data_IF_074866987758
#
_entry.id   IF_074866987758
#
_cell.length_a   1.000
_cell.length_b   1.000
_cell.length_c   1.000
_cell.angle_alpha   90.00
_cell.angle_beta   90.00
_cell.angle_gamma   90.00
#
_symmetry.space_group_name_H-M   'P 1'
#
loop_
_entity.id
_entity.type
_entity.pdbx_description
1 polymer ?
#
# COMPACT_ATOMS: atom_id res chain seq x y z
N UNK A 1 44.13 -75.49 2.96
CA UNK A 1 42.72 -74.89 3.37
C UNK A 1 42.05 -73.93 4.60
N UNK A 2 42.28 -73.14 4.77
CA UNK A 2 42.42 -71.60 5.82
C UNK A 2 42.70 -70.77 6.08
N UNK A 3 42.18 -69.25 5.85
CA UNK A 3 41.24 -68.82 6.38
C UNK A 3 41.37 -67.25 6.21
N UNK A 4 39.73 -66.82 5.28
CA UNK A 4 39.86 -65.63 5.08
C UNK A 4 39.21 -64.53 6.46
N UNK A 5 40.14 -64.20 7.04
CA UNK A 5 39.68 -63.24 7.87
C UNK A 5 40.08 -61.63 7.42
N UNK A 6 39.00 -60.85 6.97
CA UNK A 6 39.47 -59.45 7.08
C UNK A 6 37.39 -58.87 8.10
N UNK A 7 37.89 -58.91 9.08
CA UNK A 7 37.16 -58.37 9.73
C UNK A 7 37.00 -56.82 9.96
N UNK A 8 36.58 -56.00 8.89
CA UNK A 8 35.87 -54.52 9.62
C UNK A 8 34.51 -54.34 10.57
N UNK A 9 35.31 -54.27 11.87
CA UNK A 9 34.34 -54.25 12.88
C UNK A 9 34.37 -52.22 12.69
N UNK A 10 33.43 -51.85 12.32
CA UNK A 10 32.57 -50.66 12.53
C UNK A 10 31.61 -50.15 13.76
N UNK A 11 32.06 -50.00 14.90
CA UNK A 11 30.72 -50.75 15.48
C UNK A 11 30.50 -48.55 15.75
N UNK A 12 30.34 -47.83 14.75
CA UNK A 12 29.53 -46.54 14.84
C UNK A 12 29.14 -46.18 14.00
N UNK A 13 27.74 -46.99 13.97
CA UNK A 13 26.71 -46.43 13.08
C UNK A 13 26.37 -45.24 13.37
N UNK A 14 26.73 -43.86 12.70
CA UNK A 14 26.35 -42.52 13.03
C UNK A 14 25.07 -42.77 12.02
N UNK A 15 24.04 -41.98 12.74
CA UNK A 15 22.62 -42.36 12.55
C UNK A 15 22.31 -41.04 11.48
N UNK A 16 22.26 -41.36 10.34
CA UNK A 16 22.24 -40.43 9.37
C UNK A 16 20.84 -40.01 9.20
N UNK A 17 20.09 -38.84 8.44
CA UNK A 17 18.80 -38.94 8.24
C UNK A 17 18.50 -39.53 7.65
N UNK A 18 17.06 -40.62 7.26
CA UNK A 18 16.63 -41.28 6.00
C UNK A 18 16.17 -40.40 4.90
N UNK A 19 16.09 -40.79 3.64
CA UNK A 19 15.73 -40.06 2.57
C UNK A 19 14.13 -39.43 3.23
N UNK A 20 13.42 -40.62 3.74
CA UNK A 20 12.16 -39.75 3.76
C UNK A 20 11.97 -38.77 5.10
N UNK A 21 13.00 -38.62 5.89
CA UNK A 21 13.16 -37.92 6.81
C UNK A 21 12.88 -36.56 6.16
N UNK A 22 14.11 -36.64 5.64
CA UNK A 22 14.44 -35.18 4.70
C UNK A 22 13.53 -34.65 4.02
N UNK A 23 12.68 -35.90 2.77
CA UNK A 23 11.89 -35.23 1.87
C UNK A 23 10.67 -34.68 3.00
N UNK A 24 10.47 -34.70 4.11
CA UNK A 24 9.01 -34.93 5.30
C UNK A 24 9.59 -33.21 5.18
N UNK A 25 10.61 -32.87 5.50
CA UNK A 25 11.87 -31.95 6.21
C UNK A 25 11.13 -30.83 4.99
N UNK A 26 11.73 -31.30 4.37
CA UNK A 26 12.06 -30.41 2.48
C UNK A 26 10.41 -29.83 2.26
N UNK A 27 9.52 -30.92 2.56
CA UNK A 27 7.68 -30.69 1.99
C UNK A 27 7.16 -29.56 3.33
N UNK A 28 7.32 -29.71 4.62
CA UNK A 28 7.26 -28.55 5.17
C UNK A 28 7.62 -27.60 5.26
N UNK A 29 9.07 -27.39 5.14
CA UNK A 29 9.82 -25.81 4.84
C UNK A 29 9.14 -25.21 3.27
N UNK A 30 8.50 -26.56 2.31
CA UNK A 30 8.28 -25.91 0.94
C UNK A 30 6.45 -25.38 0.94
N UNK A 31 5.81 -25.65 2.13
CA UNK A 31 4.62 -25.36 2.69
C UNK A 31 4.38 -24.02 3.64
N UNK A 32 5.45 -24.22 4.65
CA UNK A 32 5.38 -23.01 5.68
C UNK A 32 5.89 -21.78 4.51
N UNK A 33 7.07 -21.92 3.60
CA UNK A 33 7.70 -20.61 2.78
C UNK A 33 6.77 -20.26 2.19
N UNK A 34 5.29 -21.19 1.15
CA UNK A 34 4.77 -20.26 0.54
C UNK A 34 3.55 -19.55 1.29
N UNK A 35 3.61 -20.04 2.43
CA UNK A 35 2.44 -19.43 3.37
C UNK A 35 3.03 -17.89 3.85
N UNK A 36 4.21 -18.20 4.36
CA UNK A 36 4.73 -16.35 4.40
C UNK A 36 4.71 -15.68 3.31
N UNK A 37 5.35 -16.30 2.12
CA UNK A 37 5.05 -15.32 0.87
C UNK A 37 4.00 -14.87 0.17
N UNK A 38 3.07 -15.27 0.64
CA UNK A 38 1.84 -14.86 -0.06
C UNK A 38 1.07 -13.69 1.11
N UNK A 39 1.15 -14.00 2.30
CA UNK A 39 1.06 -13.15 3.05
C UNK A 39 1.86 -11.54 2.82
N UNK A 40 3.26 -11.78 2.47
CA UNK A 40 3.82 -10.45 2.37
C UNK A 40 3.96 -9.64 0.52
N UNK A 41 2.91 -10.57 0.34
CA UNK A 41 2.26 -9.77 -1.34
C UNK A 41 1.48 -8.79 -0.75
N UNK A 42 0.50 -9.17 -0.01
CA UNK A 42 -0.82 -8.32 0.60
C UNK A 42 -0.03 -6.71 1.11
N UNK A 43 1.21 -6.83 2.17
CA UNK A 43 1.90 -5.82 2.62
C UNK A 43 2.36 -4.90 1.81
N UNK A 44 2.86 -5.33 0.87
CA UNK A 44 3.57 -4.80 -0.23
C UNK A 44 2.56 -3.91 -0.87
N UNK A 45 1.67 -4.71 -1.03
CA UNK A 45 0.47 -3.87 -2.04
C UNK A 45 -0.27 -2.90 -1.41
N UNK A 46 -0.54 -3.02 0.22
CA UNK A 46 -0.90 -1.48 0.81
C UNK A 46 0.21 -0.55 0.70
N UNK A 47 1.36 -1.03 1.17
CA UNK A 47 2.54 0.27 0.82
C UNK A 47 2.63 0.93 -0.36
N UNK A 48 2.58 0.23 -1.47
CA UNK A 48 2.70 0.74 -2.80
C UNK A 48 1.73 2.14 -3.09
N UNK A 49 0.41 1.18 -2.71
CA UNK A 49 -0.92 2.45 -2.19
C UNK A 49 -0.62 3.70 -1.66
N UNK A 50 -0.30 3.19 -0.71
CA UNK A 50 0.47 4.39 0.35
C UNK A 50 1.13 5.68 -0.14
N UNK A 51 2.36 4.87 -1.19
CA UNK A 51 3.53 5.70 -1.65
C UNK A 51 3.05 6.32 -2.87
N UNK A 52 1.98 5.43 -3.77
CA UNK A 52 0.72 6.33 -4.81
C UNK A 52 0.35 7.09 -4.36
N UNK A 53 -0.61 7.28 -3.30
CA UNK A 53 -1.56 8.56 -3.30
C UNK A 53 0.07 9.54 -2.70
N UNK A 54 0.73 9.01 -1.88
CA UNK A 54 1.98 10.48 -1.44
C UNK A 54 2.34 10.99 -2.77
N UNK A 55 2.72 10.43 -3.77
CA UNK A 55 3.34 10.64 -4.91
C UNK A 55 2.12 11.69 -5.70
N UNK A 56 0.83 11.33 -5.58
CA UNK A 56 -0.18 11.82 -6.48
C UNK A 56 -0.50 13.50 -5.94
N UNK A 57 -0.78 13.33 -4.01
CA UNK A 57 -0.27 14.38 -3.71
C UNK A 57 0.58 15.21 -4.07
N UNK A 58 2.08 14.94 -4.28
CA UNK A 58 2.71 16.39 -4.21
C UNK A 58 2.99 16.37 -5.35
N UNK A 59 2.76 15.77 -6.26
CA UNK A 59 2.51 16.21 -7.87
C UNK A 59 1.79 17.51 -7.80
N UNK A 60 0.49 17.36 -7.36
CA UNK A 60 -0.37 18.00 -7.22
C UNK A 60 -0.17 19.57 -6.05
N UNK A 61 0.35 19.08 -5.36
CA UNK A 61 0.97 20.32 -4.29
C UNK A 61 1.79 21.16 -5.75
N UNK A 62 2.89 20.40 -6.24
CA UNK A 62 3.74 21.24 -7.01
C UNK A 62 3.17 22.03 -8.45
N UNK A 63 2.29 21.19 -9.19
CA UNK A 63 1.64 21.77 -10.25
C UNK A 63 1.04 23.19 -9.73
N UNK A 64 0.05 22.87 -7.81
CA UNK A 64 -0.69 24.43 -8.22
C UNK A 64 0.39 25.64 -8.34
N UNK A 65 1.30 25.13 -7.26
CA UNK A 65 2.65 26.37 -6.95
C UNK A 65 3.50 26.86 -8.17
N UNK A 66 3.61 25.76 -9.21
CA UNK A 66 3.61 25.94 -10.49
C UNK A 66 3.12 27.05 -11.55
N UNK A 67 1.50 26.26 -11.60
CA UNK A 67 1.11 27.38 -12.26
C UNK A 67 -0.06 28.10 -11.49
N UNK A 68 -0.30 28.15 -10.23
CA UNK A 68 -0.33 29.69 -9.64
C UNK A 68 -2.10 29.48 -9.92
N UNK A 69 -2.69 28.15 -9.82
CA UNK A 69 -3.87 28.29 -9.87
C UNK A 69 -4.34 27.16 -8.85
N UNK A 70 -5.64 27.25 -8.10
CA UNK A 70 -6.26 26.17 -7.12
C UNK A 70 -6.14 24.95 -8.16
N UNK A 71 -5.89 23.70 -7.42
CA UNK A 71 -6.07 22.38 -7.70
C UNK A 71 -7.30 21.67 -7.25
N UNK A 72 -8.04 21.42 -7.77
CA UNK A 72 -9.29 20.45 -6.69
C UNK A 72 -8.67 19.11 -6.78
N UNK A 73 -8.80 17.97 -6.45
CA UNK A 73 -8.63 16.63 -6.25
C UNK A 73 -10.12 15.45 -5.82
N UNK A 74 -10.26 15.16 -6.92
CA UNK A 74 -11.32 14.42 -6.82
C UNK A 74 -11.11 12.44 -6.75
N UNK A 75 -11.09 11.94 -5.56
CA UNK A 75 -10.18 10.76 -5.75
C UNK A 75 -11.53 9.80 -5.11
N UNK A 76 -11.81 8.84 -5.33
CA UNK A 76 -12.70 7.81 -4.85
C UNK A 76 -12.79 6.09 -5.75
N UNK A 77 -13.17 5.54 -5.13
CA UNK A 77 -13.37 4.04 -5.53
C UNK A 77 -13.15 4.24 -7.44
N UNK A 78 -14.21 4.86 -8.40
CA UNK A 78 -14.34 4.68 -9.75
C UNK A 78 -13.62 6.34 -10.26
N UNK A 79 -13.47 7.14 -9.18
CA UNK A 79 -12.89 8.58 -9.35
C UNK A 79 -11.87 8.84 -9.23
N UNK A 80 -10.60 8.82 -10.18
CA UNK A 80 -9.60 9.29 -10.36
C UNK A 80 -9.03 10.84 -11.20
N UNK A 81 -9.48 12.13 -10.85
CA UNK A 81 -9.12 13.20 -11.45
C UNK A 81 -8.93 14.56 -10.55
N UNK A 82 -7.63 15.34 -11.13
CA UNK A 82 -7.97 16.50 -10.72
C UNK A 82 -8.18 17.67 -11.69
N UNK A 83 -8.95 18.83 -11.08
CA UNK A 83 -9.25 19.88 -11.68
C UNK A 83 -8.18 21.36 -11.38
N UNK A 84 -8.17 22.39 -12.21
CA UNK A 84 -7.84 23.46 -12.04
C UNK A 84 -9.22 24.15 -11.95
N UNK A 85 -8.81 25.06 -10.48
CA UNK A 85 -10.21 25.53 -10.76
C UNK A 85 -10.04 26.91 -10.26
N UNK A 86 -10.31 27.81 -11.37
CA UNK A 86 -10.48 29.14 -11.80
C UNK A 86 -11.46 30.51 -10.96
N UNK A 87 -11.44 31.34 -11.31
CA UNK A 87 -11.63 32.45 -10.31
C UNK A 87 -13.37 32.74 -10.92
N UNK A 88 -13.47 32.40 -11.89
CA UNK A 88 -14.97 32.22 -13.11
C UNK A 88 -15.77 31.12 -12.71
N UNK A 89 -15.35 29.96 -12.00
CA UNK A 89 -15.60 29.09 -11.15
C UNK A 89 -15.59 27.55 -12.40
N UNK A 90 -14.78 27.85 -13.74
CA UNK A 90 -14.45 26.82 -14.56
C UNK A 90 -13.54 26.36 -13.95
N UNK A 91 -13.98 24.75 -14.36
CA UNK A 91 -13.17 23.36 -13.96
C UNK A 91 -12.43 22.75 -15.58
N UNK A 92 -11.27 22.96 -15.12
CA UNK A 92 -10.32 22.23 -16.49
C UNK A 92 -9.33 21.06 -15.53
N UNK A 93 -9.76 20.20 -16.15
CA UNK A 93 -9.44 18.89 -15.91
C UNK A 93 -7.86 18.60 -16.17
N UNK A 94 -6.62 17.80 -15.32
CA UNK A 94 -5.40 17.75 -15.22
C UNK A 94 -5.47 16.80 -16.34
N UNK A 95 -4.41 16.40 -17.37
CA UNK A 95 -4.39 15.61 -17.93
C UNK A 95 -3.04 15.28 -17.34
N UNK A 96 -3.27 13.13 -16.89
CA UNK A 96 -1.94 12.43 -16.46
C UNK A 96 -1.68 12.92 -14.74
N UNK A 97 -2.45 12.86 -13.94
CA UNK A 97 -2.29 12.76 -12.71
C UNK A 97 -2.02 11.32 -12.59
N UNK A 98 -0.43 11.41 -11.97
CA UNK A 98 0.74 10.04 -12.27
C UNK A 98 -0.01 8.82 -12.02
N UNK A 99 0.64 8.03 -12.67
CA UNK A 99 0.42 6.44 -12.65
C UNK A 99 -0.88 6.23 -12.16
N UNK A 100 -1.84 6.06 -11.50
CA UNK A 100 -2.85 5.10 -10.57
C UNK A 100 -2.84 4.21 -10.88
N UNK A 101 -2.33 3.99 -10.06
CA UNK A 101 -1.94 2.34 -9.44
C UNK A 101 -3.18 1.86 -8.71
N UNK A 102 -4.11 2.87 -8.43
CA UNK A 102 -5.91 2.78 -7.79
C UNK A 102 -6.31 2.31 -9.16
N UNK A 103 -6.37 1.13 -9.56
CA UNK A 103 -6.48 0.45 -10.58
C UNK A 103 -7.81 -0.96 -9.86
N UNK A 104 -8.54 -1.01 -9.94
CA UNK A 104 -9.54 -1.86 -9.61
C UNK A 104 -8.77 -2.77 -8.74
N UNK A 105 -8.67 -2.82 -7.41
CA UNK A 105 -9.13 -4.16 -6.21
C UNK A 105 -10.15 -3.74 -4.96
N UNK A 106 -11.56 -3.63 -5.40
CA UNK A 106 -12.44 -3.55 -4.88
C UNK A 106 -12.29 -4.86 -3.33
N UNK A 107 -11.37 -4.43 -2.07
CA UNK A 107 -11.24 -5.55 -1.22
C UNK A 107 -10.66 -4.64 -0.07
N UNK A 108 -9.97 -3.43 -0.42
CA UNK A 108 -9.56 -2.79 1.02
C UNK A 108 -10.43 -1.70 1.39
N UNK A 109 -10.79 -1.90 2.37
CA UNK A 109 -11.68 -0.53 3.01
C UNK A 109 -10.52 0.19 3.15
N UNK A 110 -11.30 1.63 2.92
CA UNK A 110 -10.62 2.91 3.06
C UNK A 110 -11.30 4.43 3.12
N UNK A 111 -11.06 5.01 4.12
CA UNK A 111 -11.63 6.16 4.74
C UNK A 111 -10.77 7.28 4.61
N UNK A 112 -11.67 8.14 4.12
CA UNK A 112 -10.86 9.65 4.13
C UNK A 112 -11.65 10.45 5.72
N UNK A 113 -10.57 11.16 6.42
CA UNK A 113 -11.52 11.92 7.41
C UNK A 113 -11.04 13.00 7.11
N UNK A 114 -11.68 14.05 6.60
CA UNK A 114 -11.78 15.57 6.80
C UNK A 114 -11.01 15.94 8.46
N UNK A 115 -10.34 17.40 8.45
CA UNK A 115 -10.31 18.37 9.34
C UNK A 115 -10.93 18.40 10.41
N UNK A 116 -12.17 18.60 9.56
CA UNK A 116 -13.43 19.27 10.53
C UNK A 116 -14.18 17.88 11.60
N UNK A 117 -13.60 16.75 10.91
CA UNK A 117 -13.79 15.59 11.83
C UNK A 117 -14.54 14.49 11.05
N UNK A 118 -15.18 15.16 10.00
CA UNK A 118 -16.25 14.32 8.98
C UNK A 118 -15.24 13.43 8.33
N UNK A 119 -16.13 11.86 8.53
CA UNK A 119 -15.34 10.99 7.46
C UNK A 119 -16.35 10.03 6.56
N UNK A 120 -15.47 9.50 5.70
CA UNK A 120 -15.91 9.23 4.72
C UNK A 120 -15.25 7.53 4.26
N UNK A 121 -16.17 7.33 2.95
CA UNK A 121 -15.65 5.63 3.00
C UNK A 121 -15.59 6.17 1.71
N UNK A 122 -14.61 5.78 0.53
CA UNK A 122 -14.23 6.21 -0.73
C UNK A 122 -14.45 4.74 -1.46
N UNK A 123 -15.30 4.06 -0.75
CA UNK A 123 -15.98 2.78 -1.52
C UNK A 123 -17.46 3.09 -1.66
N UNK A 124 -18.01 4.01 -1.59
CA UNK A 124 -19.47 4.52 -1.83
C UNK A 124 -19.50 5.60 -2.91
N UNK A 125 -20.22 5.70 -3.85
CA UNK A 125 -20.40 6.57 -5.17
C UNK A 125 -20.83 7.96 -4.54
N UNK A 126 -19.77 8.50 -3.82
CA UNK A 126 -20.27 9.84 -3.24
C UNK A 126 -19.00 10.57 -3.06
N UNK A 127 -18.49 11.59 -4.12
CA UNK A 127 -18.46 12.63 -3.97
C UNK A 127 -18.54 13.72 -5.56
N UNK A 128 -19.54 14.86 -5.50
CA UNK A 128 -19.44 15.99 -6.51
C UNK A 128 -18.19 16.83 -5.87
N UNK A 129 -17.79 16.53 -4.72
CA UNK A 129 -16.97 17.33 -4.24
C UNK A 129 -15.53 16.92 -4.18
N UNK A 130 -14.09 17.56 -3.88
CA UNK A 130 -12.78 16.77 -3.85
C UNK A 130 -12.53 16.37 -2.66
N UNK A 131 -11.67 15.77 -2.75
CA UNK A 131 -10.71 15.31 -1.61
C UNK A 131 -10.38 15.97 -0.73
N UNK A 132 -9.26 16.64 -1.78
CA UNK A 132 -8.39 17.34 -1.42
C UNK A 132 -8.22 18.86 -2.31
N UNK A 133 -7.98 19.76 -1.58
CA UNK A 133 -7.77 21.04 -2.28
C UNK A 133 -6.22 21.80 -2.39
N UNK A 134 -5.60 21.90 -2.78
CA UNK A 134 -3.92 22.36 -2.89
C UNK A 134 -4.08 23.73 -3.37
N UNK A 135 -3.46 24.32 -2.69
CA UNK A 135 -3.57 26.23 -3.01
C UNK A 135 -2.45 26.51 -3.59
N UNK A 136 -1.92 27.49 -4.50
CA UNK A 136 -0.88 28.07 -4.86
C UNK A 136 0.54 28.68 -3.88
N UNK A 137 -0.10 29.03 -2.89
CA UNK A 137 0.32 29.49 -1.23
C UNK A 137 1.60 28.11 -1.17
N UNK A 138 0.94 26.52 -1.52
CA UNK A 138 1.70 25.21 -1.04
C UNK A 138 1.18 25.09 -0.04
N UNK A 139 -0.25 25.75 0.48
CA UNK A 139 -0.98 24.69 1.33
C UNK A 139 -2.14 23.78 1.03
N UNK A 140 -2.26 22.77 1.79
CA UNK A 140 -3.14 21.96 1.09
C UNK A 140 -4.17 21.68 2.44
N UNK A 141 -5.49 21.27 1.81
CA UNK A 141 -6.61 21.20 2.64
C UNK A 141 -6.47 20.24 4.04
N UNK A 142 -5.55 19.36 3.66
CA UNK A 142 -5.33 18.06 4.93
C UNK A 142 -6.61 17.20 5.08
N UNK A 143 -5.81 15.96 5.93
CA UNK A 143 -6.77 15.60 6.07
C UNK A 143 -6.06 13.95 6.99
N UNK A 144 -6.79 12.60 6.87
CA UNK A 144 -6.27 11.12 6.62
C UNK A 144 -7.22 10.53 6.31
N UNK A 145 -6.04 9.51 5.59
CA UNK A 145 -6.70 8.57 4.80
C UNK A 145 -6.01 7.38 5.43
N UNK A 146 -7.23 6.69 6.10
CA UNK A 146 -6.96 4.87 6.02
C UNK A 146 -6.99 4.30 5.32
N UNK A 147 -6.23 3.04 5.10
CA UNK A 147 -5.90 2.05 4.33
C UNK A 147 -6.31 1.06 5.22
N UNK A 148 -7.25 0.09 5.30
CA UNK A 148 -7.96 -0.42 6.23
C UNK A 148 -7.15 -2.57 5.57
N UNK A 149 -6.25 -3.13 6.39
CA UNK A 149 -5.78 -4.55 6.43
C UNK A 149 -6.18 -5.11 7.31
N UNK A 150 -6.47 -6.87 6.75
CA UNK A 150 -7.01 -7.67 8.27
C UNK A 150 -6.09 -7.11 9.32
N UNK A 151 -4.76 -7.21 9.17
CA UNK A 151 -4.34 -7.05 10.78
C UNK A 151 -3.82 -5.70 11.49
N UNK A 152 -3.87 -4.39 10.51
CA UNK A 152 -3.49 -3.41 10.55
C UNK A 152 -4.23 -2.16 9.92
N UNK A 153 -4.12 -1.11 10.39
CA UNK A 153 -4.66 0.25 9.39
C UNK A 153 -3.08 1.12 9.05
N UNK A 154 -3.23 1.57 7.99
CA UNK A 154 -2.00 2.37 7.70
C UNK A 154 -2.58 3.48 7.03
N UNK A 155 -2.07 4.71 7.83
CA UNK A 155 -2.72 6.18 7.87
C UNK A 155 -2.10 6.85 7.39
N UNK A 156 -2.57 8.00 6.80
CA UNK A 156 -1.50 8.91 6.00
C UNK A 156 -2.22 10.19 6.64
N UNK A 157 -1.60 10.93 7.30
CA UNK A 157 -1.95 12.03 7.72
C UNK A 157 -1.35 12.99 7.11
N UNK A 158 -2.26 14.54 6.48
CA UNK A 158 -2.21 14.93 5.66
C UNK A 158 -1.99 15.98 6.13
N UNK A 159 -0.73 17.15 6.12
CA UNK A 159 -0.81 17.98 7.05
C UNK A 159 -1.28 19.75 6.18
N UNK A 160 -1.58 20.92 6.29
CA UNK A 160 -1.87 21.87 6.04
C UNK A 160 -0.64 22.58 5.25
N UNK A 161 0.52 22.21 5.86
CA UNK A 161 2.12 22.41 5.00
C UNK A 161 2.98 21.88 4.04
N UNK A 162 1.61 20.58 3.59
CA UNK A 162 2.28 19.83 2.57
C UNK A 162 3.13 18.39 3.24
N UNK A 163 3.25 18.65 4.44
CA UNK A 163 3.75 17.39 4.88
C UNK A 163 2.63 16.08 4.45
N UNK A 164 3.59 14.86 4.75
CA UNK A 164 2.25 13.84 5.20
C UNK A 164 3.58 12.91 5.97
N UNK A 165 2.82 12.05 6.91
CA UNK A 165 2.99 11.42 7.91
C UNK A 165 2.38 10.19 7.45
N UNK A 166 3.00 9.01 7.16
CA UNK A 166 2.61 7.36 7.18
C UNK A 166 2.47 6.47 8.20
N UNK A 167 1.73 6.55 9.36
CA UNK A 167 1.65 5.67 10.16
C UNK A 167 1.10 4.05 10.66
N UNK A 168 1.15 3.01 10.83
CA UNK A 168 0.80 1.81 11.05
C UNK A 168 0.21 1.66 12.06
N UNK A 169 -0.91 1.31 12.41
CA UNK A 169 -1.96 1.22 13.20
C UNK A 169 -2.00 -0.02 13.83
N UNK A 170 -1.05 -1.01 14.58
CA UNK A 170 -1.94 -1.98 14.70
C UNK A 170 -3.14 -2.49 15.20
N UNK A 171 -4.08 -3.38 15.01
CA UNK A 171 -5.01 -3.53 15.77
C UNK A 171 -5.13 -4.37 17.07
#
# INVERSE_FOLDING_TARGET
>A
MLMLEIGWNNKNKSKGFTLIEILVVLFIIGISATLVLVNFSSVNSIEKRADSIEDSIKFLAEESIITGNIIAWYFDSKKNYATYVYENGEEKQINNIGNSVWKNSSSLKTTFKYLDGTKIELQQDRSESPLLIFYPSGEISGGEIDLYHEDYIQRLVIKNNGKIFNEIISN
#
